data_IF_552277104924
#
_entry.id   IF_552277104924
#
_cell.length_a   1.000
_cell.length_b   1.000
_cell.length_c   1.000
_cell.angle_alpha   90.00
_cell.angle_beta   90.00
_cell.angle_gamma   90.00
#
_symmetry.space_group_name_H-M   'P 1'
#
loop_
_entity.id
_entity.type
_entity.pdbx_description
1 polymer ?
#
# COMPACT_ATOMS: atom_id res chain seq x y z
N UNK A 1 33.14 -63.48 19.34
CA UNK A 1 33.50 -62.42 18.99
C UNK A 1 33.33 -61.15 19.62
N UNK A 2 33.77 -60.57 20.55
CA UNK A 2 33.54 -59.27 20.98
C UNK A 2 33.65 -58.46 20.32
N UNK A 3 33.16 -57.44 20.02
CA UNK A 3 33.40 -55.76 19.16
C UNK A 3 33.13 -55.16 20.35
N UNK A 4 34.26 -54.37 21.00
CA UNK A 4 34.41 -52.84 21.93
C UNK A 4 33.95 -51.93 21.18
N UNK A 5 33.17 -51.09 22.30
CA UNK A 5 32.83 -50.20 22.12
C UNK A 5 33.79 -49.17 22.77
N UNK A 6 34.22 -48.25 21.67
CA UNK A 6 35.23 -47.22 22.44
C UNK A 6 34.07 -45.73 22.84
N UNK A 7 34.33 -45.39 23.69
CA UNK A 7 33.64 -44.05 24.72
C UNK A 7 34.68 -42.90 24.07
N UNK A 8 34.17 -42.20 23.09
CA UNK A 8 34.76 -40.73 23.27
C UNK A 8 34.60 -39.90 24.16
N UNK A 9 35.40 -39.59 25.34
CA UNK A 9 35.04 -38.58 26.13
C UNK A 9 35.04 -37.21 25.80
N UNK A 10 34.29 -35.75 25.41
CA UNK A 10 34.71 -34.84 24.89
C UNK A 10 34.71 -34.03 26.58
N UNK A 11 35.70 -33.01 26.95
CA UNK A 11 35.59 -32.38 28.08
C UNK A 11 35.51 -31.13 27.30
N UNK A 12 34.13 -30.61 28.00
CA UNK A 12 33.91 -29.43 27.48
C UNK A 12 33.94 -28.87 28.48
N UNK A 13 35.15 -27.45 28.83
CA UNK A 13 35.25 -26.63 29.52
C UNK A 13 34.49 -25.36 29.48
N UNK A 14 33.73 -24.90 30.38
CA UNK A 14 32.96 -23.68 30.71
C UNK A 14 32.99 -22.77 29.31
N UNK A 15 31.59 -22.51 29.19
CA UNK A 15 31.00 -21.37 28.35
C UNK A 15 29.98 -20.78 29.08
N UNK A 16 30.32 -19.75 30.15
CA UNK A 16 28.93 -18.57 30.54
C UNK A 16 27.86 -18.82 29.24
N UNK A 17 26.85 -18.56 29.97
CA UNK A 17 25.74 -18.57 29.46
C UNK A 17 25.53 -17.15 28.94
N UNK A 18 26.26 -16.58 27.72
CA UNK A 18 25.68 -15.38 27.40
C UNK A 18 24.40 -15.78 27.21
N UNK A 19 23.35 -15.00 27.64
CA UNK A 19 21.46 -14.75 27.26
C UNK A 19 21.58 -14.27 26.19
N UNK A 20 21.82 -15.14 24.49
CA UNK A 20 21.52 -14.50 23.54
C UNK A 20 20.10 -13.67 23.72
N UNK A 21 19.62 -12.60 23.68
CA UNK A 21 18.48 -11.72 23.24
C UNK A 21 17.98 -12.00 22.14
N UNK A 22 17.47 -13.11 21.53
CA UNK A 22 17.27 -13.58 19.91
C UNK A 22 16.40 -12.08 19.39
N UNK A 23 16.58 -11.13 19.19
CA UNK A 23 16.22 -9.95 18.62
C UNK A 23 15.65 -10.69 17.38
N UNK A 24 14.24 -11.17 17.43
CA UNK A 24 13.60 -11.71 16.29
C UNK A 24 13.80 -10.44 15.07
N UNK A 25 14.25 -10.48 14.23
CA UNK A 25 14.84 -9.74 13.05
C UNK A 25 12.86 -9.12 12.43
N UNK A 26 12.20 -8.40 12.78
CA UNK A 26 10.92 -8.40 12.56
C UNK A 26 10.95 -8.38 10.57
N UNK A 27 10.59 -9.15 10.14
CA UNK A 27 10.50 -8.62 8.39
C UNK A 27 9.23 -7.38 8.66
N UNK A 28 8.87 -6.90 6.98
CA UNK A 28 7.65 -5.94 7.09
C UNK A 28 6.55 -6.59 6.59
N UNK A 29 6.77 -8.34 6.82
CA UNK A 29 5.41 -9.00 6.36
C UNK A 29 5.25 -9.48 8.37
N UNK A 30 5.63 -9.47 9.30
CA UNK A 30 5.68 -10.28 10.67
C UNK A 30 4.87 -9.10 11.91
N UNK A 31 3.99 -9.82 12.45
CA UNK A 31 3.31 -9.76 13.54
C UNK A 31 3.39 -8.78 14.12
N UNK A 32 3.97 -7.68 14.24
CA UNK A 32 3.74 -6.21 14.53
C UNK A 32 3.11 -4.97 13.12
N UNK A 33 1.90 -5.55 13.32
CA UNK A 33 1.46 -4.53 11.95
C UNK A 33 1.23 -3.20 12.37
N UNK A 34 1.70 -2.72 13.53
CA UNK A 34 1.37 -1.27 13.74
C UNK A 34 3.04 -0.70 13.92
N UNK A 35 3.41 0.21 13.40
CA UNK A 35 4.40 1.19 13.56
C UNK A 35 4.63 2.68 13.68
N UNK A 36 5.60 3.19 14.88
CA UNK A 36 4.55 4.41 15.08
C UNK A 36 6.33 5.40 14.56
N UNK A 37 6.15 6.77 14.20
CA UNK A 37 6.66 7.84 14.08
C UNK A 37 6.32 9.09 14.53
N UNK A 38 7.16 10.09 15.03
CA UNK A 38 7.06 10.86 15.46
C UNK A 38 7.58 12.34 14.53
N UNK A 39 6.44 12.73 14.22
CA UNK A 39 5.98 14.05 13.14
C UNK A 39 6.46 15.06 13.52
N UNK A 40 6.83 15.23 14.59
CA UNK A 40 8.20 16.40 15.20
C UNK A 40 9.55 16.55 14.61
N UNK A 41 9.58 14.83 14.24
CA UNK A 41 11.18 15.04 13.41
C UNK A 41 11.21 15.58 12.09
N UNK A 42 10.30 15.26 11.35
CA UNK A 42 10.29 15.73 10.28
C UNK A 42 9.48 16.98 9.60
N UNK A 43 9.88 17.40 8.60
CA UNK A 43 8.93 18.48 7.87
C UNK A 43 7.65 17.91 7.23
N UNK A 44 6.60 19.01 7.73
CA UNK A 44 5.09 18.06 7.25
C UNK A 44 5.13 18.59 5.63
N UNK A 45 4.14 18.10 4.92
CA UNK A 45 3.88 18.12 3.37
C UNK A 45 3.02 18.93 3.19
N UNK A 46 1.84 18.86 3.59
CA UNK A 46 0.83 19.96 3.82
C UNK A 46 0.45 20.16 2.54
N UNK A 47 0.03 19.66 1.81
CA UNK A 47 -0.58 19.50 -0.08
C UNK A 47 0.27 20.53 -0.36
N UNK A 48 1.31 20.18 -1.40
CA UNK A 48 2.31 20.76 -2.24
C UNK A 48 2.92 20.36 -2.85
N UNK A 49 3.46 20.69 -4.40
CA UNK A 49 4.74 20.54 -4.98
C UNK A 49 5.79 20.55 -4.29
N UNK A 50 6.49 19.60 -4.76
CA UNK A 50 8.14 19.86 -4.33
C UNK A 50 8.83 21.21 -3.84
N UNK A 51 8.60 21.79 -5.34
CA UNK A 51 9.12 23.38 -4.94
C UNK A 51 8.93 23.89 -4.44
N UNK A 52 8.02 24.11 -3.42
CA UNK A 52 7.32 24.56 -2.86
C UNK A 52 7.30 24.35 -1.08
N UNK A 53 7.57 22.71 -0.91
CA UNK A 53 8.06 21.80 0.25
C UNK A 53 9.62 22.70 0.07
N UNK A 54 10.28 22.68 -0.64
CA UNK A 54 11.56 22.63 -0.48
C UNK A 54 12.40 24.13 -0.26
N UNK A 55 10.97 25.07 -0.16
CA UNK A 55 11.52 26.52 0.37
C UNK A 55 11.11 26.80 2.17
N UNK A 56 10.51 25.81 2.39
CA UNK A 56 10.06 26.23 4.14
C UNK A 56 11.10 25.34 4.94
N UNK A 57 10.97 26.10 6.07
CA UNK A 57 12.49 25.72 6.99
C UNK A 57 12.12 23.95 7.67
N UNK A 58 12.81 23.07 6.87
CA UNK A 58 12.67 21.80 7.66
C UNK A 58 13.50 21.55 8.11
N UNK A 59 12.78 20.30 9.35
CA UNK A 59 13.62 19.89 10.83
C UNK A 59 14.87 18.85 9.89
N UNK A 60 15.92 18.85 10.78
CA UNK A 60 16.73 17.79 10.92
C UNK A 60 16.38 16.66 11.42
N UNK A 61 16.33 15.48 11.31
CA UNK A 61 16.38 13.84 11.61
C UNK A 61 18.12 13.13 11.13
N UNK A 62 18.42 12.67 12.37
CA UNK A 62 19.52 11.75 11.90
C UNK A 62 19.30 10.55 11.29
N UNK A 63 19.19 10.18 10.22
CA UNK A 63 19.08 9.04 9.04
C UNK A 63 20.44 8.58 8.81
N UNK A 64 20.97 7.33 9.84
CA UNK A 64 21.88 6.55 9.36
C UNK A 64 21.77 5.67 8.06
N UNK A 65 22.94 6.14 7.36
CA UNK A 65 23.31 5.46 5.70
C UNK A 65 22.78 6.39 4.85
N UNK A 66 21.93 7.32 4.79
CA UNK A 66 21.16 8.34 4.08
C UNK A 66 22.36 9.36 3.56
N UNK A 67 22.08 9.54 2.04
CA UNK A 67 23.04 10.89 1.41
C UNK A 67 22.91 12.23 2.12
N UNK A 68 24.12 13.09 2.61
CA UNK A 68 23.53 14.24 3.77
C UNK A 68 22.96 14.72 2.81
N UNK A 69 22.46 14.99 1.51
CA UNK A 69 21.48 16.23 0.66
C UNK A 69 19.92 15.85 1.15
N UNK A 70 19.72 14.35 2.38
CA UNK A 70 17.85 14.53 2.34
C UNK A 70 18.48 15.11 4.52
N UNK A 71 17.77 16.25 4.77
CA UNK A 71 17.69 16.49 5.72
C UNK A 71 16.50 15.75 7.00
N UNK A 72 15.48 15.13 6.45
CA UNK A 72 14.98 14.41 6.94
C UNK A 72 13.85 12.81 6.42
N UNK A 73 13.42 12.34 6.38
CA UNK A 73 12.72 11.00 5.65
C UNK A 73 11.88 11.56 4.85
N UNK A 74 10.79 12.39 5.41
CA UNK A 74 10.11 12.94 4.43
C UNK A 74 10.55 13.93 3.12
N UNK A 75 11.66 14.66 3.34
CA UNK A 75 12.50 15.30 2.56
C UNK A 75 13.00 14.36 1.39
N UNK A 76 13.40 13.07 1.65
CA UNK A 76 14.06 12.05 0.79
C UNK A 76 12.88 12.07 0.10
N UNK A 77 12.13 11.20 0.77
CA UNK A 77 10.79 10.46 -0.36
C UNK A 77 10.27 11.72 -1.03
N UNK A 78 9.45 12.72 -0.70
CA UNK A 78 9.78 13.89 -1.57
C UNK A 78 10.40 14.02 -2.30
N UNK A 79 11.92 14.41 -2.68
CA UNK A 79 12.80 14.62 -3.23
C UNK A 79 12.85 13.92 -4.49
N UNK A 80 13.05 12.51 -3.62
CA UNK A 80 13.75 11.43 -5.01
C UNK A 80 12.38 11.41 -6.37
N UNK A 81 11.09 11.19 -5.36
CA UNK A 81 10.16 11.58 -6.11
C UNK A 81 10.12 12.50 -7.50
N UNK A 82 9.83 13.56 -6.74
CA UNK A 82 10.46 14.37 -7.98
C UNK A 82 11.17 14.29 -8.90
N UNK A 83 12.53 14.11 -8.36
CA UNK A 83 13.56 14.09 -9.40
C UNK A 83 13.43 13.13 -10.55
N UNK A 84 12.57 11.94 -10.05
CA UNK A 84 12.12 10.35 -10.82
C UNK A 84 11.19 11.00 -11.93
N UNK A 85 10.17 11.51 -11.01
CA UNK A 85 9.21 12.25 -11.89
C UNK A 85 8.96 13.35 -13.05
N UNK A 86 9.32 14.36 -12.23
CA UNK A 86 9.41 15.96 -12.79
C UNK A 86 10.59 16.26 -13.49
N UNK A 87 11.74 15.73 -12.74
CA UNK A 87 12.90 16.37 -13.75
C UNK A 87 12.93 14.92 -14.36
N UNK A 88 12.57 13.92 -14.24
CA UNK A 88 12.84 12.84 -15.35
C UNK A 88 14.16 12.15 -14.73
N UNK A 89 14.75 12.14 -13.87
CA UNK A 89 16.02 11.58 -13.55
C UNK A 89 16.16 10.49 -13.39
N UNK A 90 16.16 9.46 -14.37
CA UNK A 90 16.20 8.03 -13.97
C UNK A 90 17.18 7.27 -13.64
N UNK A 91 18.39 8.34 -13.32
CA UNK A 91 19.62 8.01 -12.56
C UNK A 91 19.69 7.97 -11.28
N UNK A 92 18.67 8.53 -10.90
CA UNK A 92 18.22 8.42 -9.28
C UNK A 92 17.79 7.27 -8.46
N UNK A 93 16.94 6.48 -9.80
CA UNK A 93 16.70 4.93 -9.14
C UNK A 93 17.73 4.25 -8.38
N UNK A 94 19.06 4.04 -9.46
CA UNK A 94 20.41 3.36 -9.25
C UNK A 94 20.54 3.89 -7.73
N UNK A 95 20.50 4.98 -7.38
CA UNK A 95 20.98 5.57 -6.08
C UNK A 95 20.16 5.23 -5.01
N UNK A 96 19.08 5.19 -5.26
CA UNK A 96 17.47 5.10 -3.74
C UNK A 96 16.91 3.90 -4.21
N UNK A 97 17.38 2.83 -5.12
CA UNK A 97 16.64 1.16 -5.20
C UNK A 97 17.80 0.51 -5.23
N UNK A 98 17.54 -0.46 -3.81
CA UNK A 98 18.13 -1.66 -4.23
C UNK A 98 18.27 -2.66 -5.36
N UNK A 99 19.26 -3.15 -5.94
CA UNK A 99 18.87 -3.66 -7.14
C UNK A 99 18.16 -5.44 -7.08
N UNK A 100 17.73 -5.62 -6.15
CA UNK A 100 16.95 -6.78 -5.80
C UNK A 100 15.61 -6.10 -5.16
N UNK A 101 14.76 -4.80 -5.70
CA UNK A 101 13.85 -4.32 -5.17
C UNK A 101 12.69 -5.18 -5.55
N UNK A 102 11.42 -5.37 -4.67
CA UNK A 102 10.38 -5.91 -5.53
C UNK A 102 9.69 -4.76 -4.93
N UNK A 103 8.44 -4.32 -6.30
CA UNK A 103 7.85 -3.47 -6.49
C UNK A 103 6.40 -4.60 -6.36
N UNK A 104 5.17 -4.51 -5.81
CA UNK A 104 4.08 -5.00 -5.69
C UNK A 104 3.19 -4.36 -6.31
N UNK A 105 2.34 -4.45 -7.12
CA UNK A 105 1.31 -3.92 -8.35
C UNK A 105 0.06 -4.70 -8.11
N UNK A 106 -0.79 -4.70 -6.82
CA UNK A 106 -2.12 -5.41 -7.38
C UNK A 106 -1.45 -6.82 -7.69
N UNK A 107 -2.65 -7.32 -8.02
CA UNK A 107 -1.80 -8.57 -8.75
C UNK A 107 -0.34 -9.09 -9.77
N UNK A 108 0.21 -8.01 -9.90
CA UNK A 108 1.72 -8.17 -10.16
C UNK A 108 2.85 -7.12 -9.63
N UNK A 109 3.74 -7.99 -9.56
CA UNK A 109 5.11 -7.58 -9.27
C UNK A 109 6.19 -7.19 -10.36
N UNK A 110 6.86 -6.16 -9.81
CA UNK A 110 8.30 -6.29 -10.80
C UNK A 110 9.69 -6.71 -9.56
N UNK A 111 10.18 -7.11 -10.15
CA UNK A 111 11.67 -7.81 -9.76
C UNK A 111 13.02 -7.24 -9.85
N UNK A 112 13.45 -6.83 -9.29
CA UNK A 112 14.68 -5.89 -9.74
C UNK A 112 14.82 -4.40 -9.88
N UNK A 113 15.76 -3.89 -10.18
CA UNK A 113 16.06 -2.38 -10.28
C UNK A 113 15.99 -2.45 -11.89
N UNK A 114 15.90 -2.69 -12.74
CA UNK A 114 15.87 -2.92 -14.27
C UNK A 114 14.88 -2.66 -14.45
N UNK A 115 13.42 -3.47 -14.01
CA UNK A 115 12.48 -3.44 -14.09
C UNK A 115 11.65 -2.56 -13.74
N UNK A 116 12.26 -1.93 -12.46
CA UNK A 116 11.50 -0.62 -12.03
C UNK A 116 11.97 0.81 -12.89
N UNK A 117 13.05 0.69 -13.74
CA UNK A 117 13.86 1.58 -14.70
C UNK A 117 13.06 1.46 -15.72
N UNK A 118 12.35 0.69 -16.36
CA UNK A 118 11.62 0.10 -17.64
C UNK A 118 10.36 0.71 -17.64
N UNK A 119 9.74 0.02 -16.35
CA UNK A 119 8.08 0.82 -15.98
C UNK A 119 8.24 2.15 -15.73
N UNK A 120 9.30 2.98 -15.22
CA UNK A 120 9.44 4.04 -15.17
C UNK A 120 9.17 5.31 -16.25
N UNK A 121 10.22 4.37 -17.21
CA UNK A 121 10.46 4.56 -18.68
C UNK A 121 9.29 5.16 -19.83
N UNK A 122 8.70 3.83 -19.35
CA UNK A 122 7.12 3.49 -19.85
C UNK A 122 5.95 4.55 -19.65
N UNK A 123 6.41 4.40 -18.26
CA UNK A 123 5.06 5.55 -17.53
C UNK A 123 5.58 7.25 -18.07
N UNK A 124 6.69 7.74 -18.20
CA UNK A 124 7.11 8.75 -18.44
C UNK A 124 6.94 8.72 -19.78
N UNK A 125 6.94 7.72 -21.04
CA UNK A 125 6.75 8.31 -22.49
C UNK A 125 5.11 8.50 -22.88
N UNK A 126 4.60 7.65 -21.90
CA UNK A 126 3.03 7.99 -21.92
C UNK A 126 2.41 8.97 -21.30
N UNK A 127 3.19 9.73 -20.26
CA UNK A 127 2.74 10.66 -19.37
C UNK A 127 4.08 11.91 -19.26
N UNK A 128 4.28 12.35 -20.21
CA UNK A 128 5.72 13.25 -20.08
C UNK A 128 5.79 14.29 -19.42
N UNK A 129 4.37 14.82 -19.34
CA UNK A 129 4.22 16.34 -18.89
C UNK A 129 3.49 15.98 -16.85
N UNK A 130 3.93 14.85 -16.55
CA UNK A 130 3.18 14.56 -15.71
C UNK A 130 3.58 15.43 -14.05
N UNK A 131 2.85 16.32 -13.47
CA UNK A 131 3.33 17.09 -12.35
C UNK A 131 2.79 16.08 -11.15
N UNK A 132 3.20 16.81 -10.17
CA UNK A 132 3.39 15.87 -8.97
C UNK A 132 2.55 16.66 -7.30
N UNK A 133 1.64 16.79 -6.86
CA UNK A 133 1.20 17.22 -5.36
C UNK A 133 1.79 16.40 -4.65
N UNK A 134 2.40 16.43 -3.47
CA UNK A 134 3.13 15.52 -2.45
C UNK A 134 1.32 16.02 -1.19
N UNK A 135 0.83 14.91 -0.96
CA UNK A 135 -0.65 15.24 -0.07
C UNK A 135 0.00 14.75 1.07
N UNK A 136 0.71 13.55 1.54
CA UNK A 136 1.28 13.21 2.55
C UNK A 136 2.08 12.23 2.84
N UNK A 137 2.86 12.28 3.55
CA UNK A 137 3.91 11.38 3.74
C UNK A 137 3.91 10.57 5.16
N UNK A 138 3.21 9.88 5.70
CA UNK A 138 3.26 8.80 7.01
C UNK A 138 4.51 7.93 6.86
N UNK A 139 4.68 7.74 8.30
CA UNK A 139 6.29 7.04 8.12
C UNK A 139 6.10 6.93 9.28
N UNK A 140 7.43 5.48 9.67
CA UNK A 140 7.89 5.47 11.04
C UNK A 140 9.21 4.82 11.04
N UNK A 141 10.11 4.65 12.21
CA UNK A 141 11.05 3.50 12.26
C UNK A 141 11.12 2.35 11.81
N UNK A 142 11.95 1.40 11.06
CA UNK A 142 11.90 0.02 11.20
C UNK A 142 13.70 -0.71 11.52
N UNK A 143 13.14 -1.12 12.42
CA UNK A 143 14.27 -1.84 12.97
C UNK A 143 15.39 0.09 13.56
N UNK A 144 16.69 -0.19 13.46
CA UNK A 144 17.63 0.25 13.94
C UNK A 144 17.95 1.36 12.79
N UNK A 145 18.09 1.07 11.69
CA UNK A 145 18.47 1.76 10.74
C UNK A 145 17.28 2.26 9.40
N UNK A 146 16.29 1.64 9.32
CA UNK A 146 14.91 1.60 8.26
C UNK A 146 14.02 2.06 8.62
N UNK A 147 13.22 2.19 8.03
CA UNK A 147 12.38 3.24 7.53
C UNK A 147 11.56 2.65 6.90
N UNK A 148 9.91 2.67 7.19
CA UNK A 148 8.61 2.67 6.59
C UNK A 148 8.41 4.22 6.10
N UNK A 149 7.43 4.31 4.81
CA UNK A 149 6.71 5.35 4.32
C UNK A 149 5.25 5.33 3.76
N UNK A 150 3.89 5.82 3.90
CA UNK A 150 3.07 5.62 2.91
C UNK A 150 2.97 7.03 2.11
N UNK A 151 3.60 7.32 0.54
CA UNK A 151 3.38 8.31 0.31
C UNK A 151 2.10 8.58 -0.57
N UNK A 152 1.11 9.66 -0.40
CA UNK A 152 -0.02 9.63 -1.03
C UNK A 152 0.43 11.28 -2.36
N UNK A 153 -0.11 10.65 -3.06
CA UNK A 153 0.25 12.13 -4.16
C UNK A 153 -0.46 11.95 -4.84
N UNK A 154 -1.27 13.57 -5.25
CA UNK A 154 -1.77 13.45 -6.51
C UNK A 154 -1.13 13.74 -7.82
N UNK A 155 -1.07 13.10 -8.94
CA UNK A 155 -0.63 13.60 -10.04
C UNK A 155 -1.66 14.04 -11.20
N UNK A 156 -1.25 14.92 -12.35
CA UNK A 156 -2.06 15.42 -13.50
C UNK A 156 -0.72 15.25 -14.42
N UNK A 157 -1.50 14.74 -15.40
CA UNK A 157 -0.64 14.48 -16.96
C UNK A 157 -1.22 14.41 -17.99
N UNK A 158 -0.86 14.56 -19.03
CA UNK A 158 -1.87 14.25 -20.80
C UNK A 158 -0.96 13.10 -21.29
N UNK A 159 -2.14 12.21 -21.75
CA UNK A 159 -1.67 11.25 -22.66
C UNK A 159 -1.15 11.34 -23.68
N UNK A 160 0.48 11.94 -23.85
CA UNK A 160 0.61 12.22 -25.15
C UNK A 160 1.86 10.79 -25.92
N UNK A 161 1.95 9.76 -24.72
CA UNK A 161 2.35 8.72 -25.66
C UNK A 161 1.42 7.19 -25.79
N UNK A 162 1.69 6.39 -25.97
CA UNK A 162 1.23 5.32 -25.86
C UNK A 162 1.30 4.62 -25.00
N UNK A 163 0.01 3.74 -23.90
CA UNK A 163 0.57 3.07 -22.51
C UNK A 163 0.01 2.09 -22.32
N UNK A 164 -0.06 1.55 -21.28
CA UNK A 164 -0.90 -0.58 -21.14
C UNK A 164 -2.27 0.10 -20.98
N UNK A 165 -2.68 1.30 -21.36
CA UNK A 165 -4.61 1.56 -21.72
C UNK A 165 -4.73 1.07 -22.98
N UNK A 166 -3.88 1.63 -23.99
CA UNK A 166 -4.12 1.79 -25.50
C UNK A 166 -2.93 2.93 -25.66
N UNK A 167 -3.88 3.34 -27.13
CA UNK A 167 -3.09 4.32 -28.11
C UNK A 167 -2.82 5.65 -27.13
N UNK A 168 -2.14 6.95 -27.84
CA UNK A 168 -2.08 8.23 -27.30
C UNK A 168 -3.51 9.24 -27.60
N UNK A 169 -4.05 9.31 -27.05
CA UNK A 169 -5.63 10.09 -26.38
C UNK A 169 -5.15 11.51 -26.68
N UNK A 170 -3.92 12.53 -25.75
CA UNK A 170 -4.28 13.49 -26.08
C UNK A 170 -5.04 14.27 -24.65
N UNK A 171 -5.63 13.15 -23.87
CA UNK A 171 -6.51 13.76 -22.73
C UNK A 171 -5.81 13.98 -21.68
N UNK A 172 -5.86 15.08 -21.16
CA UNK A 172 -5.38 15.51 -19.42
C UNK A 172 -6.21 14.55 -18.65
N UNK A 173 -5.45 13.65 -17.51
CA UNK A 173 -6.16 13.57 -16.19
C UNK A 173 -5.36 13.72 -15.51
N UNK A 174 -6.06 13.53 -14.28
CA UNK A 174 -5.68 13.49 -12.71
C UNK A 174 -5.79 12.01 -12.02
N UNK A 175 -5.12 11.58 -10.71
CA UNK A 175 -5.40 10.29 -10.65
C UNK A 175 -4.26 10.62 -9.14
N UNK A 176 -5.60 9.83 -7.92
CA UNK A 176 -4.67 9.13 -6.80
C UNK A 176 -3.51 8.29 -7.32
N UNK A 177 -2.33 8.75 -6.25
CA UNK A 177 -1.06 7.20 -6.10
C UNK A 177 -0.93 7.49 -4.83
N UNK A 178 -1.13 6.05 -3.73
CA UNK A 178 -0.52 5.42 -2.61
C UNK A 178 0.47 4.91 -2.78
N UNK A 179 1.73 5.41 -2.06
CA UNK A 179 3.04 4.39 -2.32
C UNK A 179 4.00 4.10 -0.84
N UNK A 180 3.76 2.91 -0.48
CA UNK A 180 4.16 2.35 0.72
C UNK A 180 5.59 1.99 0.21
N UNK A 181 6.50 2.26 1.26
CA UNK A 181 7.99 1.86 0.76
C UNK A 181 8.37 1.63 2.31
N UNK A 182 9.40 0.47 2.21
CA UNK A 182 10.64 -0.38 3.28
C UNK A 182 12.04 0.11 2.52
N UNK A 183 12.58 0.92 3.28
CA UNK A 183 13.92 1.47 2.95
C UNK A 183 14.89 1.59 4.16
N UNK A 184 16.43 1.04 4.08
CA UNK A 184 17.26 1.07 4.58
C UNK A 184 18.39 1.96 3.83
N UNK A 185 18.99 2.84 4.78
CA UNK A 185 20.24 3.41 3.95
C UNK A 185 20.32 3.79 2.87
N UNK A 186 19.20 4.57 2.18
CA UNK A 186 19.16 5.27 1.44
C UNK A 186 18.91 4.33 0.30
N UNK A 187 18.20 3.07 0.61
CA UNK A 187 17.45 2.21 -0.90
C UNK A 187 16.63 1.53 -0.21
N UNK A 188 15.78 1.86 -1.08
CA UNK A 188 14.17 1.42 -1.23
C UNK A 188 14.34 0.15 -1.49
N UNK A 189 14.20 -1.04 -0.44
CA UNK A 189 13.90 -2.76 -1.26
C UNK A 189 13.11 -3.09 -1.11
N UNK A 190 11.73 -2.82 -0.52
CA UNK A 190 10.45 -3.28 -0.95
C UNK A 190 9.56 -2.09 -0.91
N UNK A 191 8.86 -1.78 -2.12
CA UNK A 191 7.34 -1.25 -2.74
C UNK A 191 6.27 -1.62 -2.79
N UNK A 192 5.08 -1.07 -2.17
CA UNK A 192 3.50 -1.77 -2.71
C UNK A 192 3.01 -0.21 -2.91
N UNK A 193 2.56 -0.24 -4.41
CA UNK A 193 2.02 1.14 -5.33
C UNK A 193 0.36 0.47 -5.42
N UNK A 194 -0.33 1.35 -5.07
CA UNK A 194 -1.96 1.36 -5.09
C UNK A 194 -1.61 2.98 -6.30
N UNK A 195 -2.72 2.71 -7.21
CA UNK A 195 -3.07 3.83 -8.10
C UNK A 195 -4.64 3.56 -8.24
N UNK A 196 -5.48 4.74 -8.55
CA UNK A 196 -6.66 4.65 -9.20
C UNK A 196 -6.76 4.45 -10.68
N UNK A 197 -6.23 3.44 -10.90
CA UNK A 197 -6.60 3.37 -12.69
C UNK A 197 -7.52 3.17 -13.24
N UNK A 198 -8.76 2.76 -12.39
CA UNK A 198 -10.25 2.72 -12.84
C UNK A 198 -10.39 4.37 -13.53
N UNK A 199 -10.17 5.13 -12.65
CA UNK A 199 -10.53 6.59 -13.33
C UNK A 199 -9.80 7.44 -13.69
N UNK A 200 -7.89 6.88 -13.58
CA UNK A 200 -7.31 7.10 -15.14
C UNK A 200 -7.91 6.79 -16.53
N UNK A 201 -8.63 5.31 -16.88
CA UNK A 201 -8.96 4.58 -17.98
C UNK A 201 -10.61 5.39 -18.06
N UNK A 202 -11.07 5.57 -17.15
CA UNK A 202 -12.16 6.30 -17.67
C UNK A 202 -11.86 8.20 -18.07
N UNK A 203 -10.68 8.84 -17.98
CA UNK A 203 -11.03 10.06 -18.17
C UNK A 203 -10.42 10.36 -19.42
N UNK A 204 -9.16 9.17 -19.82
CA UNK A 204 -9.07 8.74 -20.98
C UNK A 204 -9.65 8.35 -21.97
N UNK A 205 -11.40 7.98 -21.66
CA UNK A 205 -12.06 7.77 -22.64
C UNK A 205 -11.74 6.66 -23.21
N UNK A 206 -11.54 5.26 -22.47
CA UNK A 206 -11.63 3.83 -22.55
C UNK A 206 -12.89 3.07 -21.67
N UNK A 207 -13.27 1.90 -22.32
CA UNK A 207 -14.20 1.54 -21.40
C UNK A 207 -13.35 0.36 -20.53
N UNK A 208 -13.58 0.66 -19.48
CA UNK A 208 -13.17 0.23 -18.38
C UNK A 208 -13.20 -1.73 -18.46
N UNK A 209 -14.15 -1.60 -18.11
CA UNK A 209 -14.79 -3.64 -18.82
C UNK A 209 -14.01 -4.22 -19.64
N UNK A 210 -14.37 -3.89 -21.18
CA UNK A 210 -13.49 -3.96 -22.25
C UNK A 210 -11.74 -3.92 -22.10
N UNK A 211 -11.40 -3.10 -21.54
CA UNK A 211 -9.68 -3.03 -21.28
C UNK A 211 -9.62 -4.13 -20.17
N UNK A 212 -10.25 -4.05 -19.01
CA UNK A 212 -10.38 -5.16 -17.96
C UNK A 212 -9.99 -6.41 -19.24
N UNK A 213 -10.97 -7.02 -19.71
CA UNK A 213 -11.01 -8.82 -20.66
C UNK A 213 -9.90 -8.54 -21.46
N UNK A 214 -9.16 -7.46 -22.06
CA UNK A 214 -8.19 -7.31 -22.76
C UNK A 214 -6.87 -7.54 -22.02
N UNK A 215 -6.95 -6.67 -20.99
CA UNK A 215 -5.58 -7.06 -19.69
C UNK A 215 -5.47 -8.61 -19.29
N UNK A 216 -6.74 -9.32 -19.22
CA UNK A 216 -6.86 -10.69 -18.24
C UNK A 216 -6.32 -11.61 -19.31
N UNK A 217 -7.04 -11.14 -21.11
CA UNK A 217 -6.05 -12.14 -21.87
C UNK A 217 -4.66 -11.98 -22.02
N UNK A 218 -4.51 -10.67 -21.79
CA UNK A 218 -2.72 -10.83 -22.26
C UNK A 218 -2.04 -11.06 -21.38
N UNK A 219 -2.44 -11.73 -20.11
CA UNK A 219 -2.09 -12.30 -18.54
C UNK A 219 -2.02 -13.96 -18.64
N UNK A 220 -2.73 -14.25 -19.49
CA UNK A 220 -3.32 -15.91 -19.15
C UNK A 220 -1.93 -16.42 -18.87
N UNK A 221 -1.04 -16.55 -19.73
CA UNK A 221 -0.04 -16.91 -20.05
C UNK A 221 1.64 -16.79 -19.10
N UNK A 222 1.02 -15.45 -18.05
CA UNK A 222 2.24 -14.95 -17.09
C UNK A 222 1.51 -15.18 -15.67
N UNK A 223 2.71 -16.40 -15.16
CA UNK A 223 2.47 -17.08 -14.10
C UNK A 223 3.42 -16.12 -13.47
N UNK A 224 2.95 -15.01 -12.35
CA UNK A 224 3.83 -14.09 -11.68
C UNK A 224 3.95 -15.21 -10.21
N UNK A 225 5.51 -15.51 -10.17
CA UNK A 225 6.12 -16.32 -9.14
C UNK A 225 5.60 -15.92 -7.65
N UNK A 226 5.51 -14.49 -7.50
CA UNK A 226 5.12 -13.92 -6.44
C UNK A 226 3.17 -14.10 -5.95
N UNK A 227 2.65 -14.14 -7.38
CA UNK A 227 1.19 -14.28 -6.52
C UNK A 227 1.25 -15.76 -6.03
N UNK A 228 1.79 -16.80 -6.65
CA UNK A 228 2.08 -18.14 -6.53
C UNK A 228 1.88 -18.45 -5.17
N UNK A 229 2.95 -17.80 -4.28
CA UNK A 229 3.03 -17.67 -2.93
C UNK A 229 2.03 -17.04 -2.13
N UNK A 230 1.47 -16.13 -2.78
CA UNK A 230 -0.22 -15.38 -1.99
C UNK A 230 -0.90 -16.18 -2.02
N UNK A 231 -0.88 -17.55 -1.72
CA UNK A 231 -1.82 -18.88 -2.18
C UNK A 231 -3.13 -18.23 -1.96
N UNK A 232 -4.16 -18.54 -2.93
CA UNK A 232 -5.55 -17.84 -3.50
C UNK A 232 -6.37 -19.02 -2.28
N UNK A 233 -5.05 -20.25 -2.39
CA UNK A 233 -6.51 -21.12 -1.72
C UNK A 233 -6.78 -20.84 -0.52
N UNK A 234 -5.68 -20.60 0.50
CA UNK A 234 -5.26 -20.35 2.11
C UNK A 234 -6.51 -19.24 2.57
N UNK A 235 -6.91 -18.75 1.97
CA UNK A 235 -8.00 -17.68 2.42
C UNK A 235 -9.32 -17.58 2.08
N UNK A 236 -9.76 -18.56 1.52
CA UNK A 236 -11.04 -18.91 1.08
C UNK A 236 -11.60 -19.81 1.65
N UNK A 237 -11.68 -20.11 2.97
CA UNK A 237 -11.94 -20.79 4.21
C UNK A 237 -13.24 -20.17 4.84
N UNK A 238 -13.59 -18.73 4.07
CA UNK A 238 -14.59 -18.08 4.35
C UNK A 238 -14.50 -16.86 5.52
N UNK A 239 -15.35 -16.44 6.12
CA UNK A 239 -14.90 -15.13 7.08
C UNK A 239 -14.75 -15.84 8.63
N UNK A 240 -14.28 -15.08 9.20
CA UNK A 240 -13.91 -15.54 10.45
C UNK A 240 -14.57 -14.47 11.24
N UNK A 241 -15.38 -14.89 12.09
CA UNK A 241 -16.05 -13.96 13.32
C UNK A 241 -14.45 -13.81 14.33
N UNK A 242 -14.10 -12.56 14.72
CA UNK A 242 -12.94 -12.72 15.14
C UNK A 242 -13.69 -12.57 16.76
N UNK A 243 -12.96 -13.43 17.10
CA UNK A 243 -12.98 -13.63 19.09
C UNK A 243 -13.23 -11.68 19.47
N UNK A 244 -13.42 -11.66 20.45
CA UNK A 244 -14.31 -10.39 20.76
C UNK A 244 -12.46 -9.87 21.20
N UNK A 245 -12.24 -8.88 19.85
CA UNK A 245 -11.12 -8.33 20.19
C UNK A 245 -11.37 -7.00 20.42
N UNK A 246 -10.39 -6.92 21.44
CA UNK A 246 -10.47 -4.95 22.10
C UNK A 246 -9.29 -4.93 22.27
N UNK A 247 -8.98 -3.24 21.93
CA UNK A 247 -7.28 -2.69 21.87
C UNK A 247 -7.00 -2.84 23.15
N UNK A 248 -5.74 -2.90 23.26
CA UNK A 248 -4.69 -3.18 24.56
C UNK A 248 -4.79 -2.28 24.81
N UNK A 249 -4.18 -1.39 24.25
CA UNK A 249 -3.66 0.12 24.74
C UNK A 249 -4.71 1.36 24.19
N UNK A 250 -4.91 2.32 24.72
CA UNK A 250 -5.45 3.51 23.98
C UNK A 250 -4.83 4.10 22.75
N UNK A 251 -3.83 3.08 21.84
CA UNK A 251 -3.17 3.23 21.15
C UNK A 251 -3.92 3.65 19.66
N UNK A 252 -4.03 4.96 18.61
CA UNK A 252 -4.56 4.41 17.33
C UNK A 252 -4.78 3.29 16.94
N UNK A 253 -3.27 3.26 16.54
CA UNK A 253 -3.09 1.49 15.96
C UNK A 253 -3.79 0.63 16.10
N UNK A 254 -3.96 0.45 17.34
CA UNK A 254 -5.20 -0.77 17.87
C UNK A 254 -6.26 -0.44 17.65
N UNK A 255 -6.65 0.30 17.85
CA UNK A 255 -8.06 1.27 17.36
C UNK A 255 -8.43 0.97 15.67
N UNK A 256 -7.61 0.95 14.70
CA UNK A 256 -7.81 1.21 13.93
C UNK A 256 -7.38 -0.23 13.16
N UNK A 257 -6.88 -1.18 14.14
CA UNK A 257 -6.62 -2.88 13.86
C UNK A 257 -8.36 -3.77 14.38
N UNK A 258 -8.74 -2.77 15.14
CA UNK A 258 -10.04 -2.88 15.89
C UNK A 258 -11.08 -2.80 14.95
N UNK A 259 -11.24 -1.78 14.39
CA UNK A 259 -11.77 -1.35 13.69
C UNK A 259 -11.98 -1.87 11.93
N UNK A 260 -10.68 -2.03 11.40
CA UNK A 260 -11.01 -3.12 10.36
C UNK A 260 -11.56 -4.56 10.57
N UNK A 261 -10.75 -5.13 11.71
CA UNK A 261 -11.32 -6.39 12.30
C UNK A 261 -12.97 -6.37 12.73
N UNK A 262 -13.78 -5.51 12.78
CA UNK A 262 -14.98 -5.29 13.43
C UNK A 262 -15.63 -5.29 12.29
N UNK A 263 -15.11 -3.77 11.45
CA UNK A 263 -16.29 -3.44 10.37
C UNK A 263 -16.02 -4.18 9.06
N UNK A 264 -15.17 -4.60 8.82
CA UNK A 264 -14.76 -5.23 7.35
C UNK A 264 -14.87 -7.04 7.75
N UNK A 265 -13.95 -7.84 8.38
CA UNK A 265 -14.28 -9.07 8.78
C UNK A 265 -15.06 -9.03 9.27
N UNK A 266 -16.00 -8.92 10.37
CA UNK A 266 -16.66 -9.28 11.58
C UNK A 266 -18.07 -8.59 10.61
N UNK A 267 -17.91 -8.04 9.73
CA UNK A 267 -19.12 -6.79 9.14
C UNK A 267 -20.18 -6.51 10.13
N UNK A 268 -19.68 -6.08 11.11
CA UNK A 268 -20.27 -5.09 12.09
C UNK A 268 -20.41 -3.57 11.49
N UNK A 269 -21.33 -3.32 10.51
CA UNK A 269 -21.24 -1.68 9.27
C UNK A 269 -21.85 -1.20 10.57
N UNK A 270 -22.58 -1.13 11.11
CA UNK A 270 -23.20 -0.18 12.52
C UNK A 270 -22.45 0.63 13.33
N UNK A 271 -20.98 -0.34 13.24
CA UNK A 271 -19.56 -0.31 14.03
C UNK A 271 -18.58 1.12 13.72
N UNK A 272 -18.84 1.29 11.89
CA UNK A 272 -18.63 2.70 11.72
C UNK A 272 -19.15 3.50 12.56
N UNK A 273 -20.26 4.04 13.17
CA UNK A 273 -20.34 4.93 14.60
C UNK A 273 -19.38 5.30 15.55
N UNK A 274 -18.56 4.24 15.85
CA UNK A 274 -17.69 4.23 16.66
C UNK A 274 -16.48 4.28 16.46
N UNK A 275 -15.72 4.56 15.25
CA UNK A 275 -14.60 4.91 14.79
C UNK A 275 -14.62 6.23 13.97
N UNK A 276 -15.60 6.33 13.27
CA UNK A 276 -15.73 7.67 12.68
C UNK A 276 -16.54 8.72 13.12
N UNK A 277 -15.85 10.12 13.02
CA UNK A 277 -16.97 10.95 13.44
C UNK A 277 -18.19 11.41 12.36
N UNK A 278 -19.19 12.15 12.82
CA UNK A 278 -20.25 11.77 11.84
C UNK A 278 -20.32 13.08 11.09
N UNK A 279 -19.47 13.79 10.78
CA UNK A 279 -19.30 14.43 9.27
C UNK A 279 -17.89 14.01 9.02
N UNK A 280 -17.49 12.66 8.75
CA UNK A 280 -16.09 12.48 8.74
C UNK A 280 -16.41 11.84 6.84
N UNK A 281 -15.51 12.22 6.17
CA UNK A 281 -15.25 12.54 4.61
C UNK A 281 -14.85 11.61 4.50
N UNK A 282 -14.93 10.52 3.18
CA UNK A 282 -13.94 9.80 2.28
C UNK A 282 -13.71 10.40 0.95
N UNK A 283 -12.36 10.53 0.80
CA UNK A 283 -12.02 10.52 -0.58
C UNK A 283 -12.00 9.39 -1.37
N UNK A 284 -13.20 8.97 -2.04
CA UNK A 284 -12.92 7.29 -2.44
C UNK A 284 -12.25 7.33 -3.84
N UNK A 285 -12.28 6.27 -4.47
CA UNK A 285 -11.73 6.23 -5.92
C UNK A 285 -12.71 6.73 -6.80
N UNK A 286 -12.02 6.84 -7.77
CA UNK A 286 -12.86 7.76 -8.79
C UNK A 286 -13.25 8.78 -9.12
N UNK A 287 -12.76 9.89 -7.70
CA UNK A 287 -12.88 11.57 -7.17
C UNK A 287 -14.10 11.82 -7.02
N UNK A 288 -14.70 10.31 -5.94
CA UNK A 288 -15.71 10.68 -5.27
C UNK A 288 -15.81 11.10 -4.06
N UNK A 289 -16.43 12.09 -3.44
CA UNK A 289 -16.37 12.50 -1.83
C UNK A 289 -17.56 11.69 -1.44
N UNK A 290 -17.28 11.19 -0.03
CA UNK A 290 -18.64 10.62 0.93
C UNK A 290 -18.37 11.15 1.91
N UNK A 291 -20.07 11.21 2.22
CA UNK A 291 -19.71 12.11 3.57
C UNK A 291 -20.97 11.62 4.61
N UNK A 292 -20.58 11.81 6.26
CA UNK A 292 -21.04 10.72 7.19
C UNK A 292 -21.42 8.84 6.70
N UNK A 293 -22.15 8.56 8.18
CA UNK A 293 -22.04 7.47 8.39
C UNK A 293 -23.04 6.57 7.36
N UNK A 294 -24.08 7.06 6.68
CA UNK A 294 -24.97 6.45 6.03
C UNK A 294 -24.53 6.02 4.27
N UNK A 295 -23.49 7.19 3.99
CA UNK A 295 -22.77 7.17 2.73
C UNK A 295 -21.58 5.74 2.88
N UNK A 296 -20.82 6.56 4.27
CA UNK A 296 -19.52 5.45 4.05
C UNK A 296 -19.83 4.16 4.57
N UNK A 297 -20.94 4.00 5.26
CA UNK A 297 -21.51 2.30 5.77
C UNK A 297 -22.06 1.54 4.19
N UNK A 298 -22.80 2.50 3.40
CA UNK A 298 -23.27 2.04 1.32
C UNK A 298 -22.14 1.79 1.01
N UNK A 299 -20.70 2.58 0.66
CA UNK A 299 -19.45 2.25 0.24
C UNK A 299 -19.26 0.76 0.87
N UNK A 300 -18.87 0.97 2.23
CA UNK A 300 -18.65 -0.72 2.64
C UNK A 300 -19.43 -1.79 2.40
N UNK A 301 -20.47 -1.74 1.89
CA UNK A 301 -21.75 -2.73 1.88
C UNK A 301 -21.73 -2.94 0.51
N UNK A 302 -20.77 -1.85 -0.45
CA UNK A 302 -20.92 -2.07 -1.74
C UNK A 302 -19.87 -2.83 -2.14
N UNK A 303 -18.59 -2.64 -1.48
CA UNK A 303 -17.19 -3.14 -1.53
C UNK A 303 -17.24 -4.70 -1.13
N UNK A 304 -17.82 -4.74 -0.03
CA UNK A 304 -17.60 -6.03 0.97
C UNK A 304 -18.59 -7.22 -0.08
N UNK A 305 -20.14 -6.54 -0.69
CA UNK A 305 -20.94 -7.36 -1.16
C UNK A 305 -20.41 -7.84 -2.51
N UNK A 306 -19.55 -7.63 -3.12
CA UNK A 306 -18.55 -8.03 -4.09
C UNK A 306 -17.59 -9.14 -3.86
N UNK A 307 -17.75 -9.68 -2.61
CA UNK A 307 -16.39 -10.42 -2.27
C UNK A 307 -17.48 -11.07 -1.15
N UNK A 308 -18.52 -11.66 -0.73
CA UNK A 308 -19.20 -11.94 0.77
C UNK A 308 -18.29 -12.74 1.41
N UNK A 309 -17.75 -13.89 0.86
CA UNK A 309 -17.28 -14.55 1.38
C UNK A 309 -15.23 -14.25 1.92
N UNK A 310 -14.99 -12.96 1.36
CA UNK A 310 -14.00 -12.17 1.71
C UNK A 310 -13.23 -11.94 2.83
N UNK A 311 -11.83 -12.49 2.97
CA UNK A 311 -11.13 -11.99 4.19
C UNK A 311 -10.53 -10.99 3.90
N UNK A 312 -10.55 -9.30 4.66
CA UNK A 312 -9.94 -8.20 4.94
C UNK A 312 -8.56 -8.52 5.54
N UNK A 313 -7.69 -8.71 5.20
CA UNK A 313 -6.34 -8.39 6.24
C UNK A 313 -5.12 -7.32 5.79
N UNK A 314 -5.14 -6.65 7.26
CA UNK A 314 -4.34 -6.01 7.78
C UNK A 314 -2.93 -6.37 7.20
N UNK A 315 -2.22 -5.53 6.18
CA UNK A 315 -0.58 -6.06 6.38
C UNK A 315 0.10 -5.03 7.02
N UNK A 316 -0.54 -3.88 7.11
CA UNK A 316 0.61 -3.09 7.97
C UNK A 316 -0.20 -1.74 8.42
N UNK A 317 0.27 -1.29 9.30
CA UNK A 317 -0.63 0.10 9.79
C UNK A 317 0.65 0.77 10.50
N UNK A 318 0.72 2.40 9.61
CA UNK A 318 1.86 3.23 9.82
C UNK A 318 1.34 4.31 10.79
N UNK A 319 1.80 4.96 11.85
CA UNK A 319 1.14 5.91 12.39
C UNK A 319 2.14 7.15 12.82
N UNK A 320 1.83 8.69 12.33
CA UNK A 320 2.60 9.04 12.60
C UNK A 320 1.53 10.85 13.57
N UNK A 321 2.33 10.68 14.40
CA UNK A 321 2.22 12.34 15.02
C UNK A 321 1.51 13.49 13.79
N UNK A 322 0.38 14.05 14.27
CA UNK A 322 0.14 15.30 13.14
C UNK A 322 0.78 16.45 13.87
N UNK A 323 1.54 17.54 12.78
CA UNK A 323 2.20 18.50 12.99
C UNK A 323 2.10 19.23 14.62
N UNK A 324 0.72 19.15 14.58
CA UNK A 324 0.48 20.06 15.41
C UNK A 324 -0.02 19.59 16.85
N UNK A 325 0.08 18.24 17.21
CA UNK A 325 -0.19 17.46 18.16
C UNK A 325 -1.38 17.06 18.37
N UNK A 326 -2.32 17.55 17.30
CA UNK A 326 -4.09 16.75 17.49
C UNK A 326 -4.45 15.91 16.88
N UNK A 327 -3.77 15.05 16.87
CA UNK A 327 -4.06 13.49 16.20
C UNK A 327 -2.47 13.06 15.59
N UNK A 328 -3.21 12.14 14.98
CA UNK A 328 -2.32 11.36 14.16
C UNK A 328 -2.72 10.76 12.47
N UNK A 329 -1.82 10.64 11.67
CA UNK A 329 -2.29 10.47 10.46
C UNK A 329 -1.79 9.28 10.45
N UNK A 330 -2.51 8.38 9.90
CA UNK A 330 -2.58 6.87 9.72
C UNK A 330 -2.59 6.54 8.17
N UNK A 331 -1.63 4.99 7.95
CA UNK A 331 -1.87 4.77 6.75
C UNK A 331 -1.94 3.00 7.23
N UNK A 332 -3.40 2.44 6.42
CA UNK A 332 -3.30 1.48 6.47
C UNK A 332 -2.93 0.30 5.24
N UNK A 333 -2.15 -1.01 4.88
CA UNK A 333 -2.42 -1.55 4.00
C UNK A 333 -3.47 -2.69 3.98
N UNK A 334 -3.98 -2.74 2.97
CA UNK A 334 -5.05 -4.19 3.29
C UNK A 334 -5.00 -5.28 1.66
N UNK A 335 -5.26 -6.19 2.41
CA UNK A 335 -5.81 -6.86 0.91
C UNK A 335 -7.46 -7.40 1.33
N UNK A 336 -8.02 -7.39 0.32
CA UNK A 336 -9.22 -8.38 0.38
C UNK A 336 -8.95 -9.48 -0.19
N UNK A 337 -9.20 -11.01 0.02
CA UNK A 337 -9.36 -12.19 -0.57
C UNK A 337 -10.37 -12.97 -0.92
N UNK A 338 -10.94 -13.64 -1.64
CA UNK A 338 -12.38 -14.41 -1.41
C UNK A 338 -12.68 -14.95 -3.09
N UNK A 339 -13.77 -15.00 -3.19
CA UNK A 339 -14.68 -15.00 -4.55
C UNK A 339 -15.44 -14.20 -4.70
N UNK A 340 -15.82 -13.78 -5.91
CA UNK A 340 -16.55 -12.70 -6.45
C UNK A 340 -17.70 -13.33 -6.87
N UNK A 341 -18.52 -13.61 -5.88
CA UNK A 341 -20.05 -14.21 -5.97
C UNK A 341 -20.82 -13.59 -5.53
N UNK A 342 -20.49 -12.38 -5.05
CA UNK A 342 -21.83 -11.18 -5.14
C UNK A 342 -21.85 -10.10 -5.93
N UNK A 343 -23.14 -9.42 -5.46
CA UNK A 343 -23.16 -8.14 -6.20
C UNK A 343 -22.87 -7.15 -5.17
N UNK A 344 -22.18 -6.29 -5.86
CA UNK A 344 -21.14 -5.13 -5.63
C UNK A 344 -21.04 -4.46 -6.71
N UNK A 345 -20.02 -3.58 -5.95
CA UNK A 345 -19.02 -2.76 -7.09
C UNK A 345 -18.23 -3.21 -8.24
N UNK A 346 -18.42 -4.49 -8.08
CA UNK A 346 -17.50 -4.93 -9.33
C UNK A 346 -18.34 -5.70 -10.45
N UNK A 347 -20.03 -5.13 -10.13
CA UNK A 347 -21.78 -5.72 -10.67
C UNK A 347 -21.89 -7.34 -10.41
N UNK A 348 -22.19 -7.95 -11.75
CA UNK A 348 -22.46 -9.39 -11.62
C UNK A 348 -21.48 -10.42 -10.75
N UNK A 349 -21.75 -11.42 -10.65
CA UNK A 349 -20.53 -12.34 -9.96
C UNK A 349 -20.28 -13.42 -10.85
N UNK A 350 -18.81 -13.09 -10.79
CA UNK A 350 -18.08 -14.39 -12.20
C UNK A 350 -17.15 -15.81 -10.93
N UNK A 351 -17.83 -15.55 -9.90
CA UNK A 351 -17.16 -17.05 -9.48
C UNK A 351 -15.75 -16.83 -9.53
N UNK A 352 -14.86 -15.98 -9.95
CA UNK A 352 -13.61 -15.78 -10.08
C UNK A 352 -13.09 -15.65 -8.80
N UNK A 353 -11.67 -16.09 -8.23
CA UNK A 353 -10.76 -15.84 -7.12
C UNK A 353 -10.48 -13.98 -7.23
N UNK A 354 -10.49 -13.37 -5.77
CA UNK A 354 -10.22 -12.16 -6.11
C UNK A 354 -8.89 -11.69 -4.74
N UNK A 355 -7.68 -10.95 -5.15
CA UNK A 355 -7.07 -10.66 -4.47
C UNK A 355 -6.79 -8.96 -4.71
N UNK A 356 -7.92 -8.25 -3.80
CA UNK A 356 -7.50 -6.93 -4.30
C UNK A 356 -6.47 -6.00 -2.71
N UNK A 357 -5.58 -5.22 -3.23
CA UNK A 357 -4.86 -4.69 -2.59
C UNK A 357 -5.06 -3.43 -2.58
N UNK A 358 -5.22 -2.41 -1.35
CA UNK A 358 -5.39 -1.50 -1.31
C UNK A 358 -4.09 -0.60 0.02
N UNK A 359 -4.13 0.35 -0.39
CA UNK A 359 -3.59 1.33 0.52
C UNK A 359 -4.60 2.78 1.43
N UNK A 360 -4.69 2.73 2.51
CA UNK A 360 -6.01 3.95 2.97
C UNK A 360 -5.01 4.85 3.44
N UNK A 361 -5.48 6.45 4.24
CA UNK A 361 -4.84 7.32 4.59
C UNK A 361 -6.00 7.55 5.74
N UNK A 362 -5.39 7.85 6.94
CA UNK A 362 -6.95 8.36 7.45
C UNK A 362 -6.38 9.52 8.56
N UNK A 363 -7.18 10.52 8.88
CA UNK A 363 -6.77 11.42 9.86
C UNK A 363 -7.49 11.11 10.81
N UNK A 364 -6.84 10.91 12.05
CA UNK A 364 -7.96 10.49 13.71
C UNK A 364 -7.22 11.82 14.51
N UNK A 365 -8.47 12.13 14.96
CA UNK A 365 -8.56 13.37 15.82
C UNK A 365 -9.35 12.83 17.23
N UNK A 366 -8.89 13.18 18.17
CA UNK A 366 -9.64 12.93 19.50
C UNK A 366 -10.36 11.46 19.63
N UNK A 367 -9.45 10.28 19.29
CA UNK A 367 -10.10 9.29 18.88
C UNK A 367 -10.96 8.75 17.79
N UNK A 368 -10.91 9.44 16.72
CA UNK A 368 -12.19 9.34 15.57
C UNK A 368 -11.66 9.76 14.43
N UNK A 369 -12.02 8.90 13.32
CA UNK A 369 -11.14 8.90 11.74
C UNK A 369 -12.34 10.36 11.14
N UNK A 370 -12.12 11.92 10.72
CA UNK A 370 -12.47 12.79 10.42
C UNK A 370 -12.35 12.95 8.67
N UNK A 371 -11.35 12.28 8.42
CA UNK A 371 -11.02 11.82 7.13
C UNK A 371 -9.95 10.68 6.46
N UNK A 372 -10.53 10.16 5.40
CA UNK A 372 -10.14 8.85 4.75
C UNK A 372 -9.85 9.29 3.49
N UNK A 373 -8.73 8.82 3.11
CA UNK A 373 -8.43 8.85 1.05
C UNK A 373 -8.52 6.88 1.07
N UNK A 374 -9.20 6.27 0.33
CA UNK A 374 -9.42 5.13 0.10
C UNK A 374 -8.95 5.09 -1.21
N UNK A 375 -7.87 4.13 -1.40
CA UNK A 375 -6.89 3.87 -2.86
C UNK A 375 -6.91 2.72 -3.06
N UNK A 376 -7.44 1.82 -4.27
CA UNK A 376 -7.25 0.43 -4.69
C UNK A 376 -7.52 0.27 -6.17
N UNK A 377 -6.92 -0.32 -6.60
CA UNK A 377 -6.81 -0.21 -8.46
C UNK A 377 -8.24 -1.42 -8.61
N UNK A 378 -9.09 -0.52 -8.60
CA UNK A 378 -10.35 -1.44 -9.02
C UNK A 378 -10.37 -2.24 -10.53
N UNK A 379 -9.55 -1.42 -11.60
CA UNK A 379 -9.43 -2.07 -12.59
C UNK A 379 -8.63 -3.29 -12.40
N UNK A 380 -7.63 -3.40 -11.71
CA UNK A 380 -7.15 -4.70 -11.73
C UNK A 380 -8.31 -5.72 -11.15
N UNK A 381 -8.95 -5.28 -9.76
CA UNK A 381 -10.13 -6.16 -9.59
C UNK A 381 -11.13 -6.76 -11.08
N UNK A 382 -11.24 -5.91 -11.87
CA UNK A 382 -11.97 -5.54 -12.86
C UNK A 382 -11.70 -6.96 -13.75
N UNK A 383 -10.17 -7.15 -13.91
CA UNK A 383 -8.99 -7.79 -14.33
C UNK A 383 -9.36 -9.03 -13.88
N UNK A 384 -9.03 -9.33 -12.49
CA UNK A 384 -9.20 -10.96 -12.12
C UNK A 384 -10.51 -11.43 -12.52
N UNK A 385 -11.95 -10.48 -12.13
CA UNK A 385 -13.15 -11.17 -12.37
C UNK A 385 -13.22 -11.39 -13.47
N UNK A 386 -12.87 -10.91 -15.01
CA UNK A 386 -12.46 -11.50 -16.34
C UNK A 386 -11.65 -12.72 -16.39
N UNK A 387 -10.53 -13.09 -15.86
CA UNK A 387 -9.45 -14.27 -16.23
C UNK A 387 -9.86 -15.25 -15.96
N UNK A 388 -9.98 -16.37 -17.08
CA UNK A 388 -10.45 -17.72 -17.71
C UNK A 388 -11.88 -17.90 -18.08
N UNK A 389 -12.33 -16.41 -18.64
CA UNK A 389 -14.04 -16.27 -18.55
C UNK A 389 -13.60 -16.99 -20.53
N UNK A 390 -12.74 -16.35 -21.15
CA UNK A 390 -12.20 -16.38 -22.35
C UNK A 390 -12.61 -17.63 -23.03
N UNK A 391 -12.44 -18.66 -22.75
CA UNK A 391 -12.29 -20.01 -22.73
C UNK A 391 -13.83 -20.65 -23.30
N UNK A 392 -14.74 -19.68 -23.17
CA UNK A 392 -15.99 -19.96 -22.89
C UNK A 392 -17.32 -19.72 -24.22
N UNK A 393 -15.97 -18.91 -24.73
CA UNK A 393 -16.43 -18.36 -26.46
C UNK A 393 -15.33 -19.13 -27.28
#
# INVERSE_FOLDING_TARGET
MKINKIKFKYIIRGVSKMETKKETVKTAYNSNKVFYGNGAEVTPVGVKDYNDFSKETKREQKMVGFDPQYRDFVDYIMKITHQIWEEKGIGVIYDTYHNNVTMHLGTSSLVGIKDVVANTLATLHAFPDRRLIGQNVIWSNYGKEGYLSSHRVMSTATNLGDSNFGPATGRKINFRTVIDCATTANRIHEEWLVRDNLWMVTQLGFDPHELAKKMAKASKDKVNPLQANYGLCESMEGQFMPEKYTAKDDSVGEMMLEMCSRVYNAKYISDVKKYYHENAVIHYICDKDLNGYDEIQGMIISFLSSVPSGSYEVERVTCTDRPNNDGYDVSIRWRLRGINDGIGFLGQPSGKPMNIMGINHYHVIDGKIIEEWDTFDALDALKQKYMGLEDEE
#
